data_IF_080714923844
#
_entry.id   IF_080714923844
#
_cell.length_a   1.000
_cell.length_b   1.000
_cell.length_c   1.000
_cell.angle_alpha   90.00
_cell.angle_beta   90.00
_cell.angle_gamma   90.00
#
_symmetry.space_group_name_H-M   'P 1'
#
loop_
_entity.id
_entity.type
_entity.pdbx_description
1 polymer ?
2 polymer ?
3 polymer ?
4 non-polymer ?
5 non-polymer ?
6 water ?
#
loop_
_entity_poly.entity_id
_entity_poly.type
_entity_poly.pdbx_seq_one_letter_code
_entity_poly.pdbx_strand_id
2 'polydeoxyribonucleotide' '(DA)(DT)(DC)(DA)(DG)(DT)(DC)(DT)(DA)(DG)(DA)(DC)(DA)(DT)(DA)' ?
3 'polydeoxyribonucleotide' '(DG)(DT)(DA)(DT)(DG)(DT)(DC)(DT)(DA)(DG)(DA)(DC)(DT)(DG)(DA)' ?
#
# COMPACT_ATOMS: atom_id res chain seq x y z
N UNK A 1 -17.17 30.70 19.70
CA UNK A 1 -18.21 30.23 20.64
C UNK A 1 -19.47 29.69 20.00
N UNK A 2 -19.97 28.61 20.59
CA UNK A 2 -21.08 27.89 20.04
C UNK A 2 -22.09 27.52 21.12
N UNK A 3 -23.37 27.70 20.79
CA UNK A 3 -24.50 27.26 21.62
C UNK A 3 -24.47 25.75 21.92
N UNK A 4 -24.84 25.38 23.15
CA UNK A 4 -24.85 23.98 23.60
C UNK A 4 -25.76 23.13 22.74
N UNK A 5 -26.94 23.63 22.43
CA UNK A 5 -27.87 22.89 21.56
C UNK A 5 -27.23 22.66 20.20
N UNK A 6 -26.58 23.69 19.70
CA UNK A 6 -25.96 23.62 18.38
C UNK A 6 -24.78 22.66 18.39
N UNK A 7 -23.96 22.70 19.43
CA UNK A 7 -22.79 21.82 19.51
C UNK A 7 -23.21 20.36 19.71
N UNK A 8 -24.37 20.18 20.34
CA UNK A 8 -24.97 18.87 20.47
C UNK A 8 -25.37 18.35 19.10
N UNK A 9 -26.16 19.14 18.39
CA UNK A 9 -26.55 18.81 17.02
C UNK A 9 -25.33 18.56 16.17
N UNK A 10 -24.32 19.40 16.32
CA UNK A 10 -23.09 19.27 15.54
C UNK A 10 -22.38 18.00 15.87
N UNK A 11 -22.68 17.48 17.05
CA UNK A 11 -22.10 16.23 17.50
C UNK A 11 -22.38 15.15 16.49
N UNK A 12 -23.60 15.19 15.93
CA UNK A 12 -24.03 14.21 14.94
C UNK A 12 -23.64 14.52 13.49
N UNK A 13 -22.95 15.63 13.27
CA UNK A 13 -22.58 16.00 11.92
C UNK A 13 -21.68 14.96 11.32
N UNK A 14 -21.92 14.68 10.05
CA UNK A 14 -21.05 13.84 9.28
C UNK A 14 -19.87 14.67 8.79
N UNK A 15 -18.67 14.16 9.04
CA UNK A 15 -17.44 14.67 8.50
C UNK A 15 -17.27 14.13 7.10
N UNK A 16 -16.62 14.93 6.26
CA UNK A 16 -16.44 14.58 4.87
C UNK A 16 -15.11 13.87 4.64
N UNK A 17 -14.84 13.52 3.38
CA UNK A 17 -13.68 12.70 3.06
C UNK A 17 -12.43 13.35 3.56
N UNK A 18 -12.37 14.65 3.37
CA UNK A 18 -11.22 15.44 3.73
C UNK A 18 -11.00 15.49 5.24
N UNK A 19 -12.08 15.64 5.99
CA UNK A 19 -11.91 15.69 7.44
C UNK A 19 -11.59 14.31 8.02
N UNK A 20 -12.20 13.27 7.45
CA UNK A 20 -11.91 11.92 7.85
C UNK A 20 -10.43 11.59 7.57
N UNK A 21 -9.94 12.03 6.43
CA UNK A 21 -8.54 11.83 6.07
C UNK A 21 -7.61 12.56 7.03
N UNK A 22 -7.93 13.81 7.33
CA UNK A 22 -7.13 14.59 8.24
C UNK A 22 -7.04 13.90 9.61
N UNK A 23 -8.10 13.22 10.02
CA UNK A 23 -8.02 12.54 11.30
C UNK A 23 -6.96 11.45 11.19
N UNK A 24 -6.98 10.73 10.07
CA UNK A 24 -6.04 9.67 9.84
C UNK A 24 -4.64 10.24 9.89
N UNK A 25 -4.45 11.40 9.28
CA UNK A 25 -3.12 11.99 9.25
C UNK A 25 -2.64 12.40 10.66
N UNK A 26 -3.56 12.79 11.52
CA UNK A 26 -3.18 13.15 12.85
C UNK A 26 -2.87 11.89 13.64
N UNK A 27 -3.68 10.87 13.40
CA UNK A 27 -3.43 9.60 14.02
C UNK A 27 -2.03 9.13 13.66
N UNK A 28 -1.71 9.18 12.38
CA UNK A 28 -0.39 8.77 11.93
C UNK A 28 0.72 9.54 12.63
N UNK A 29 0.51 10.83 12.87
CA UNK A 29 1.56 11.66 13.43
C UNK A 29 1.74 11.38 14.91
N UNK A 30 0.63 11.12 15.59
CA UNK A 30 0.71 10.80 16.98
C UNK A 30 1.48 9.51 17.18
N UNK A 31 1.27 8.51 16.31
CA UNK A 31 1.97 7.23 16.46
C UNK A 31 3.46 7.49 16.49
N UNK A 32 3.91 8.42 15.66
CA UNK A 32 5.31 8.79 15.62
C UNK A 32 5.76 9.58 16.86
N UNK A 33 4.92 10.49 17.33
CA UNK A 33 5.32 11.43 18.36
C UNK A 33 5.34 10.83 19.78
N UNK A 34 4.48 9.86 20.03
CA UNK A 34 4.47 9.15 21.31
C UNK A 34 5.84 8.54 21.59
N UNK A 35 6.56 8.21 20.52
CA UNK A 35 7.85 7.57 20.62
C UNK A 35 8.99 8.52 21.01
N UNK A 36 8.68 9.79 21.17
CA UNK A 36 9.70 10.79 21.46
C UNK A 36 9.25 11.64 22.63
N UNK A 37 10.00 11.58 23.73
CA UNK A 37 9.61 12.27 24.94
C UNK A 37 9.60 13.77 24.68
N UNK A 38 8.52 14.43 25.06
CA UNK A 38 8.42 15.87 24.88
C UNK A 38 7.70 16.32 23.61
N UNK A 39 7.70 15.48 22.58
CA UNK A 39 7.10 15.86 21.30
C UNK A 39 5.60 16.16 21.39
N UNK A 40 4.82 15.22 21.91
CA UNK A 40 3.37 15.40 22.05
C UNK A 40 3.02 16.63 22.88
N UNK A 41 3.73 16.78 24.00
CA UNK A 41 3.53 17.91 24.88
C UNK A 41 3.87 19.21 24.13
N UNK A 42 5.00 19.18 23.45
CA UNK A 42 5.49 20.35 22.73
C UNK A 42 4.51 20.78 21.65
N UNK A 43 4.03 19.82 20.85
CA UNK A 43 3.10 20.12 19.78
C UNK A 43 1.80 20.70 20.34
N UNK A 44 1.35 20.12 21.43
CA UNK A 44 0.18 20.63 22.13
C UNK A 44 0.45 22.05 22.66
N UNK A 45 1.67 22.31 23.11
CA UNK A 45 2.00 23.64 23.58
C UNK A 45 1.86 24.62 22.44
N UNK A 46 2.42 24.26 21.29
CA UNK A 46 2.42 25.13 20.11
C UNK A 46 1.02 25.45 19.62
N UNK A 47 0.15 24.45 19.66
CA UNK A 47 -1.19 24.61 19.16
C UNK A 47 -2.03 25.41 20.13
N UNK A 48 -1.73 25.28 21.41
CA UNK A 48 -2.56 25.86 22.46
C UNK A 48 -2.14 27.27 22.84
N UNK A 49 -0.85 27.55 22.74
CA UNK A 49 -0.34 28.90 23.02
C UNK A 49 0.42 29.42 21.80
N UNK A 50 -0.32 29.81 20.74
CA UNK A 50 0.34 30.23 19.50
C UNK A 50 1.28 31.41 19.72
N UNK A 51 0.89 32.36 20.55
CA UNK A 51 1.72 33.53 20.78
C UNK A 51 3.08 33.25 21.36
N UNK A 52 3.17 32.19 22.17
CA UNK A 52 4.41 31.84 22.86
C UNK A 52 5.27 30.87 22.05
N UNK A 53 6.51 31.26 21.77
CA UNK A 53 7.51 30.46 21.04
C UNK A 53 7.58 29.00 21.49
N UNK A 54 7.78 28.09 20.54
CA UNK A 54 7.80 26.65 20.80
C UNK A 54 8.95 26.00 20.05
N UNK A 55 9.30 24.78 20.43
CA UNK A 55 10.36 24.04 19.75
C UNK A 55 9.95 23.33 18.48
N UNK A 56 10.94 22.93 17.70
CA UNK A 56 10.69 22.06 16.58
C UNK A 56 10.07 20.75 17.06
N UNK A 57 9.15 20.24 16.24
CA UNK A 57 8.53 18.93 16.44
C UNK A 57 8.67 18.20 15.12
N UNK A 58 9.59 17.25 15.07
CA UNK A 58 9.98 16.65 13.80
C UNK A 58 9.58 15.19 13.64
N UNK A 59 9.49 14.79 12.38
CA UNK A 59 9.34 13.39 12.02
C UNK A 59 10.43 13.13 11.00
N UNK A 60 10.77 11.87 10.81
CA UNK A 60 11.71 11.46 9.76
C UNK A 60 11.30 12.00 8.40
N UNK A 61 12.29 12.41 7.61
CA UNK A 61 12.07 12.89 6.27
C UNK A 61 12.25 11.70 5.31
N UNK A 62 11.38 11.57 4.33
CA UNK A 62 11.54 10.53 3.31
C UNK A 62 12.50 11.01 2.24
N UNK A 63 12.90 10.11 1.34
CA UNK A 63 13.82 10.46 0.26
C UNK A 63 13.26 11.54 -0.67
N UNK A 64 12.00 11.43 -1.05
CA UNK A 64 11.34 12.41 -1.92
C UNK A 64 10.64 13.55 -1.15
N UNK A 65 10.62 13.44 0.17
CA UNK A 65 10.00 14.46 1.00
C UNK A 65 8.57 14.14 1.36
N UNK A 66 7.88 13.41 0.49
CA UNK A 66 6.47 13.08 0.71
C UNK A 66 6.14 12.15 1.87
N UNK A 67 4.89 12.22 2.31
CA UNK A 67 4.39 11.39 3.38
C UNK A 67 3.14 10.74 2.85
N UNK A 68 2.95 9.47 3.18
CA UNK A 68 1.74 8.82 2.77
C UNK A 68 0.89 8.47 3.97
N UNK A 69 -0.39 8.84 3.87
CA UNK A 69 -1.38 8.49 4.87
C UNK A 69 -2.60 7.98 4.17
N UNK A 70 -2.96 6.73 4.45
CA UNK A 70 -4.09 6.11 3.80
C UNK A 70 -4.16 6.41 2.30
N UNK A 71 -3.20 5.90 1.56
CA UNK A 71 -3.17 6.04 0.09
C UNK A 71 -3.32 7.45 -0.50
N UNK A 72 -2.98 8.46 0.31
CA UNK A 72 -2.74 9.82 -0.21
C UNK A 72 -1.30 10.23 0.13
N UNK A 73 -0.62 10.85 -0.81
CA UNK A 73 0.71 11.43 -0.57
C UNK A 73 0.70 12.96 -0.58
N UNK A 74 1.36 13.55 0.41
CA UNK A 74 1.51 14.98 0.47
C UNK A 74 2.82 15.32 1.13
N UNK A 75 3.12 16.60 1.28
CA UNK A 75 4.28 17.04 2.07
C UNK A 75 3.87 17.34 3.51
N UNK A 76 4.64 16.84 4.46
CA UNK A 76 4.28 16.82 5.89
C UNK A 76 3.94 18.20 6.47
N UNK A 77 4.78 19.20 6.22
CA UNK A 77 4.51 20.51 6.78
C UNK A 77 3.22 21.08 6.17
N UNK A 78 3.03 20.84 4.89
CA UNK A 78 1.80 21.27 4.21
C UNK A 78 0.58 20.58 4.82
N UNK A 79 0.71 19.28 5.02
CA UNK A 79 -0.37 18.51 5.58
C UNK A 79 -0.78 19.07 6.92
N UNK A 80 0.18 19.23 7.82
CA UNK A 80 -0.15 19.59 9.19
C UNK A 80 -0.50 21.08 9.34
N UNK A 81 0.07 21.91 8.48
CA UNK A 81 -0.35 23.30 8.43
C UNK A 81 -1.79 23.47 7.96
N UNK A 82 -2.25 22.61 7.04
CA UNK A 82 -3.65 22.65 6.63
C UNK A 82 -4.56 22.30 7.78
N UNK A 83 -4.12 21.35 8.58
CA UNK A 83 -4.93 20.85 9.66
C UNK A 83 -5.13 21.91 10.73
N UNK A 84 -4.05 22.55 11.12
CA UNK A 84 -4.09 23.39 12.30
C UNK A 84 -4.04 24.87 11.99
N UNK A 85 -3.92 25.25 10.72
CA UNK A 85 -3.87 26.67 10.42
C UNK A 85 -4.63 27.14 9.16
N UNK A 86 -4.26 26.62 8.00
CA UNK A 86 -4.78 27.13 6.74
C UNK A 86 -5.41 26.02 5.92
N UNK A 87 -6.69 25.73 6.18
CA UNK A 87 -7.34 24.59 5.53
C UNK A 87 -7.31 24.70 4.01
N UNK A 88 -7.22 25.93 3.51
CA UNK A 88 -7.30 26.18 2.08
C UNK A 88 -5.90 26.31 1.51
N UNK A 89 -4.89 25.99 2.32
CA UNK A 89 -3.50 26.03 1.86
C UNK A 89 -3.30 25.25 0.58
N UNK A 90 -2.62 25.88 -0.38
CA UNK A 90 -2.51 25.35 -1.73
C UNK A 90 -1.37 24.35 -1.94
N UNK A 91 -0.15 24.78 -1.63
CA UNK A 91 1.03 23.94 -1.79
C UNK A 91 2.16 24.47 -0.92
N UNK A 92 3.31 23.82 -1.02
CA UNK A 92 4.47 24.26 -0.27
C UNK A 92 4.95 25.63 -0.76
N UNK A 93 4.50 26.03 -1.95
CA UNK A 93 4.84 27.32 -2.51
C UNK A 93 4.22 28.46 -1.72
N UNK A 94 3.17 28.14 -0.96
CA UNK A 94 2.55 29.16 -0.13
C UNK A 94 3.12 29.18 1.28
N UNK A 95 4.25 28.51 1.49
CA UNK A 95 4.84 28.41 2.82
C UNK A 95 6.30 28.80 2.83
N UNK A 96 6.67 29.58 3.83
CA UNK A 96 8.07 29.84 4.12
C UNK A 96 8.27 29.50 5.60
N UNK A 97 9.42 28.92 5.92
CA UNK A 97 9.86 28.57 7.30
C UNK A 97 10.32 29.78 8.09
N UNK A 98 9.98 29.82 9.38
CA UNK A 98 10.49 30.85 10.27
C UNK A 98 11.96 30.60 10.60
N UNK A 99 12.64 31.66 10.99
CA UNK A 99 14.05 31.60 11.32
C UNK A 99 14.25 30.73 12.56
N UNK A 100 13.26 30.70 13.43
CA UNK A 100 13.36 29.89 14.66
C UNK A 100 13.36 28.38 14.37
N UNK A 101 12.95 27.99 13.17
CA UNK A 101 12.87 26.59 12.88
C UNK A 101 14.21 26.04 12.49
N UNK A 102 14.64 25.09 13.32
CA UNK A 102 15.88 24.39 13.10
C UNK A 102 15.80 23.28 12.03
N UNK A 103 14.60 22.77 11.70
CA UNK A 103 14.46 21.62 10.77
C UNK A 103 13.41 21.79 9.70
N UNK A 104 13.46 22.92 8.99
CA UNK A 104 12.38 23.26 8.06
C UNK A 104 12.43 22.34 6.85
N UNK A 105 11.29 22.13 6.19
CA UNK A 105 11.20 21.21 5.06
C UNK A 105 12.37 21.34 4.10
N UNK A 106 12.63 22.57 3.65
CA UNK A 106 13.62 22.77 2.62
C UNK A 106 15.02 22.33 2.98
N UNK A 107 15.33 22.26 4.28
CA UNK A 107 16.70 22.00 4.72
C UNK A 107 17.13 20.59 4.42
N UNK A 108 16.20 19.75 4.00
CA UNK A 108 16.56 18.41 3.57
C UNK A 108 17.52 17.77 4.57
N UNK A 109 17.11 17.71 5.83
CA UNK A 109 17.87 16.95 6.81
C UNK A 109 17.17 15.64 7.11
N UNK A 110 17.77 14.85 8.00
CA UNK A 110 17.20 13.61 8.48
C UNK A 110 15.78 13.82 9.01
N UNK A 111 15.63 14.86 9.82
CA UNK A 111 14.34 15.22 10.41
C UNK A 111 13.70 16.41 9.69
N UNK A 112 12.37 16.41 9.67
CA UNK A 112 11.65 17.57 9.13
C UNK A 112 10.62 18.05 10.12
N UNK A 113 10.57 19.35 10.34
CA UNK A 113 9.70 19.90 11.36
C UNK A 113 8.27 20.06 10.84
N UNK A 114 7.32 19.71 11.69
CA UNK A 114 5.91 19.73 11.33
C UNK A 114 5.14 20.59 12.31
N UNK A 115 5.87 21.32 13.16
CA UNK A 115 5.28 22.37 13.98
C UNK A 115 4.71 23.43 13.06
N UNK A 116 3.37 23.54 13.02
CA UNK A 116 2.70 24.44 12.07
C UNK A 116 3.07 25.90 12.31
N UNK A 117 3.46 26.21 13.53
CA UNK A 117 3.79 27.58 13.88
C UNK A 117 5.27 27.89 13.67
N UNK A 118 5.97 26.98 13.01
CA UNK A 118 7.34 27.22 12.59
C UNK A 118 7.35 27.60 11.12
N UNK A 119 6.16 27.90 10.62
CA UNK A 119 5.98 28.26 9.23
C UNK A 119 5.05 29.48 9.09
N UNK A 120 5.26 30.22 8.01
CA UNK A 120 4.42 31.37 7.73
C UNK A 120 3.86 31.17 6.36
N UNK A 121 2.69 31.74 6.12
CA UNK A 121 2.04 31.60 4.82
C UNK A 121 2.38 32.77 3.91
N UNK A 122 2.62 32.48 2.62
CA UNK A 122 3.02 33.49 1.63
C UNK A 122 2.30 33.31 0.28
N UNK A 123 2.64 34.16 -0.70
CA UNK A 123 2.15 34.02 -2.08
C UNK A 123 3.21 33.37 -2.96
N UNK A 124 3.08 33.46 -4.29
CA UNK A 124 4.14 32.98 -5.19
C UNK A 124 3.94 33.29 -6.67
N UNK B 2 -21.10 -27.74 -24.13
CA UNK B 2 -21.39 -26.34 -23.86
C UNK B 2 -21.98 -25.60 -25.07
N UNK B 3 -23.11 -24.93 -24.84
CA UNK B 3 -23.99 -24.33 -25.87
C UNK B 3 -23.70 -22.86 -26.18
N UNK B 4 -23.82 -22.46 -27.46
CA UNK B 4 -23.56 -21.08 -27.91
C UNK B 4 -24.49 -20.06 -27.24
N UNK B 5 -25.76 -20.39 -27.12
CA UNK B 5 -26.69 -19.50 -26.45
C UNK B 5 -26.26 -19.36 -25.00
N UNK B 6 -25.88 -20.47 -24.39
CA UNK B 6 -25.49 -20.46 -22.99
C UNK B 6 -24.21 -19.64 -22.80
N UNK B 7 -23.22 -19.84 -23.67
CA UNK B 7 -21.95 -19.15 -23.52
C UNK B 7 -22.12 -17.68 -23.80
N UNK B 8 -23.12 -17.33 -24.60
CA UNK B 8 -23.48 -15.94 -24.83
C UNK B 8 -24.02 -15.35 -23.54
N UNK B 9 -25.01 -16.02 -22.97
CA UNK B 9 -25.59 -15.60 -21.71
C UNK B 9 -24.52 -15.48 -20.64
N UNK B 10 -23.64 -16.49 -20.60
CA UNK B 10 -22.55 -16.48 -19.63
C UNK B 10 -21.59 -15.34 -19.86
N UNK B 11 -21.62 -14.78 -21.07
CA UNK B 11 -20.80 -13.62 -21.39
C UNK B 11 -21.13 -12.51 -20.43
N UNK B 12 -22.40 -12.39 -20.10
CA UNK B 12 -22.86 -11.32 -19.24
C UNK B 12 -22.78 -11.65 -17.74
N UNK B 13 -22.31 -12.85 -17.42
CA UNK B 13 -22.23 -13.23 -16.02
C UNK B 13 -21.31 -12.30 -15.25
N UNK B 14 -21.74 -11.97 -14.04
CA UNK B 14 -20.91 -11.24 -13.10
C UNK B 14 -19.92 -12.15 -12.40
N UNK B 15 -18.65 -11.79 -12.50
CA UNK B 15 -17.59 -12.45 -11.77
C UNK B 15 -17.62 -11.96 -10.32
N UNK B 16 -17.26 -12.84 -9.40
CA UNK B 16 -17.24 -12.47 -8.00
C UNK B 16 -15.86 -11.92 -7.56
N UNK B 17 -15.76 -11.57 -6.29
CA UNK B 17 -14.57 -10.91 -5.77
C UNK B 17 -13.33 -11.76 -6.02
N UNK B 18 -13.51 -13.05 -5.84
CA UNK B 18 -12.44 -13.99 -6.02
C UNK B 18 -11.96 -14.06 -7.46
N UNK B 19 -12.90 -14.07 -8.40
CA UNK B 19 -12.49 -14.21 -9.79
C UNK B 19 -11.87 -12.88 -10.28
N UNK B 20 -12.44 -11.77 -9.82
CA UNK B 20 -11.91 -10.49 -10.20
C UNK B 20 -10.50 -10.37 -9.68
N UNK B 21 -10.27 -10.84 -8.46
CA UNK B 21 -8.94 -10.86 -7.86
C UNK B 21 -7.95 -11.72 -8.64
N UNK B 22 -8.41 -12.91 -9.00
CA UNK B 22 -7.57 -13.78 -9.78
C UNK B 22 -7.18 -13.14 -11.10
N UNK B 23 -8.06 -12.32 -11.67
CA UNK B 23 -7.70 -11.65 -12.92
C UNK B 23 -6.55 -10.69 -12.67
N UNK B 24 -6.63 -10.00 -11.55
CA UNK B 24 -5.56 -9.11 -11.14
C UNK B 24 -4.24 -9.86 -10.94
N UNK B 25 -4.30 -10.99 -10.27
CA UNK B 25 -3.10 -11.78 -10.03
C UNK B 25 -2.45 -12.26 -11.33
N UNK B 26 -3.27 -12.62 -12.32
CA UNK B 26 -2.71 -13.02 -13.62
C UNK B 26 -2.09 -11.83 -14.33
N UNK B 27 -2.79 -10.70 -14.27
CA UNK B 27 -2.24 -9.47 -14.80
C UNK B 27 -0.88 -9.15 -14.18
N UNK B 28 -0.82 -9.21 -12.87
CA UNK B 28 0.44 -9.00 -12.19
C UNK B 28 1.55 -9.93 -12.69
N UNK B 29 1.21 -11.19 -12.94
CA UNK B 29 2.22 -12.16 -13.33
C UNK B 29 2.68 -11.92 -14.76
N UNK B 30 1.75 -11.56 -15.62
CA UNK B 30 2.10 -11.27 -16.98
C UNK B 30 3.05 -10.08 -17.06
N UNK B 31 2.81 -9.06 -16.25
CA UNK B 31 3.70 -7.90 -16.26
C UNK B 31 5.13 -8.34 -16.03
N UNK B 32 5.31 -9.30 -15.14
CA UNK B 32 6.63 -9.87 -14.84
C UNK B 32 7.20 -10.76 -15.95
N UNK B 33 6.34 -11.56 -16.57
CA UNK B 33 6.79 -12.55 -17.54
C UNK B 33 7.13 -11.98 -18.93
N UNK B 34 6.45 -10.90 -19.33
CA UNK B 34 6.76 -10.22 -20.57
C UNK B 34 8.24 -9.83 -20.62
N UNK B 35 8.79 -9.53 -19.45
CA UNK B 35 10.16 -9.07 -19.33
C UNK B 35 11.21 -10.19 -19.50
N UNK B 36 10.77 -11.42 -19.74
CA UNK B 36 11.67 -12.55 -19.83
C UNK B 36 11.33 -13.36 -21.08
N UNK B 37 12.28 -13.43 -22.01
CA UNK B 37 11.98 -14.05 -23.28
C UNK B 37 11.75 -15.53 -23.04
N UNK B 38 10.66 -16.07 -23.59
CA UNK B 38 10.36 -17.48 -23.43
C UNK B 38 9.38 -17.81 -22.32
N UNK B 39 9.30 -16.96 -21.29
CA UNK B 39 8.44 -17.23 -20.15
C UNK B 39 6.95 -17.35 -20.51
N UNK B 40 6.39 -16.31 -21.13
CA UNK B 40 4.99 -16.31 -21.52
C UNK B 40 4.62 -17.49 -22.41
N UNK B 41 5.48 -17.76 -23.39
CA UNK B 41 5.28 -18.87 -24.31
C UNK B 41 5.31 -20.18 -23.53
N UNK B 42 6.30 -20.30 -22.65
CA UNK B 42 6.50 -21.51 -21.85
C UNK B 42 5.30 -21.79 -20.95
N UNK B 43 4.83 -20.76 -20.26
CA UNK B 43 3.70 -20.91 -19.37
C UNK B 43 2.49 -21.34 -20.16
N UNK B 44 2.34 -20.74 -21.34
CA UNK B 44 1.23 -21.08 -22.21
C UNK B 44 1.37 -22.51 -22.68
N UNK B 45 2.59 -22.94 -22.95
CA UNK B 45 2.84 -24.33 -23.32
C UNK B 45 2.37 -25.26 -22.22
N UNK B 46 2.76 -24.94 -20.99
CA UNK B 46 2.44 -25.79 -19.85
C UNK B 46 0.94 -25.89 -19.62
N UNK B 47 0.24 -24.79 -19.80
CA UNK B 47 -1.18 -24.77 -19.51
C UNK B 47 -1.97 -25.47 -20.60
N UNK B 48 -1.45 -25.42 -21.82
CA UNK B 48 -2.15 -25.92 -23.00
C UNK B 48 -1.85 -27.38 -23.32
N UNK B 49 -0.65 -27.81 -23.00
CA UNK B 49 -0.27 -29.21 -23.19
C UNK B 49 0.18 -29.77 -21.85
N UNK B 50 -0.77 -30.03 -20.94
CA UNK B 50 -0.42 -30.51 -19.61
C UNK B 50 0.41 -31.80 -19.65
N UNK B 51 0.06 -32.71 -20.56
CA UNK B 51 0.72 -34.00 -20.65
C UNK B 51 2.20 -33.92 -20.96
N UNK B 52 2.57 -32.91 -21.75
CA UNK B 52 3.95 -32.75 -22.21
C UNK B 52 4.77 -31.88 -21.25
N UNK B 53 5.88 -32.42 -20.76
CA UNK B 53 6.83 -31.74 -19.87
C UNK B 53 7.17 -30.32 -20.31
N UNK B 54 7.34 -29.43 -19.33
CA UNK B 54 7.60 -28.02 -19.57
C UNK B 54 8.69 -27.50 -18.65
N UNK B 55 9.23 -26.33 -18.96
CA UNK B 55 10.25 -25.73 -18.11
C UNK B 55 9.72 -24.93 -16.93
N UNK B 56 10.61 -24.63 -15.99
CA UNK B 56 10.29 -23.73 -14.91
C UNK B 56 9.93 -22.36 -15.46
N UNK B 57 8.95 -21.74 -14.82
CA UNK B 57 8.56 -20.37 -15.13
C UNK B 57 8.57 -19.62 -13.80
N UNK B 58 9.57 -18.77 -13.61
CA UNK B 58 9.80 -18.24 -12.28
C UNK B 58 9.57 -16.74 -12.16
N UNK B 59 9.29 -16.30 -10.94
CA UNK B 59 9.30 -14.90 -10.59
C UNK B 59 10.20 -14.76 -9.38
N UNK B 60 10.67 -13.52 -9.13
CA UNK B 60 11.49 -13.24 -7.96
C UNK B 60 10.80 -13.69 -6.70
N UNK B 61 11.57 -14.18 -5.75
CA UNK B 61 11.06 -14.62 -4.46
C UNK B 61 11.22 -13.48 -3.48
N UNK B 62 10.21 -13.23 -2.65
CA UNK B 62 10.31 -12.20 -1.64
C UNK B 62 11.01 -12.77 -0.41
N UNK B 63 11.38 -11.90 0.54
CA UNK B 63 12.02 -12.35 1.76
C UNK B 63 11.17 -13.34 2.55
N UNK B 64 9.89 -13.04 2.69
CA UNK B 64 8.99 -13.91 3.45
C UNK B 64 8.30 -14.96 2.59
N UNK B 65 8.52 -14.87 1.27
CA UNK B 65 7.93 -15.80 0.34
C UNK B 65 6.63 -15.32 -0.26
N UNK B 66 5.90 -14.49 0.47
CA UNK B 66 4.60 -14.02 0.02
C UNK B 66 4.61 -13.08 -1.19
N UNK B 67 3.47 -13.01 -1.83
CA UNK B 67 3.25 -12.11 -2.96
C UNK B 67 2.04 -11.28 -2.65
N UNK B 68 2.07 -10.01 -3.00
CA UNK B 68 0.89 -9.21 -2.79
C UNK B 68 0.33 -8.78 -4.11
N UNK B 69 -0.98 -8.96 -4.25
CA UNK B 69 -1.72 -8.48 -5.41
C UNK B 69 -2.95 -7.77 -4.90
N UNK B 70 -3.06 -6.49 -5.21
CA UNK B 70 -4.22 -5.70 -4.82
C UNK B 70 -4.61 -5.95 -3.37
N UNK B 71 -3.72 -5.56 -2.46
CA UNK B 71 -3.97 -5.70 -1.03
C UNK B 71 -4.41 -7.08 -0.49
N UNK B 72 -4.07 -8.14 -1.22
CA UNK B 72 -4.12 -9.51 -0.68
C UNK B 72 -2.75 -10.16 -0.77
N UNK B 73 -2.33 -10.82 0.31
CA UNK B 73 -1.05 -11.55 0.31
C UNK B 73 -1.21 -13.07 0.32
N UNK B 74 -0.48 -13.76 -0.53
CA UNK B 74 -0.51 -15.20 -0.58
C UNK B 74 0.84 -15.72 -1.01
N UNK B 75 0.97 -17.04 -1.16
CA UNK B 75 2.18 -17.62 -1.73
C UNK B 75 2.00 -17.89 -3.19
N UNK B 76 2.97 -17.48 -4.01
CA UNK B 76 2.86 -17.46 -5.46
C UNK B 76 2.43 -18.81 -6.07
N UNK B 77 3.11 -19.90 -5.72
CA UNK B 77 2.75 -21.17 -6.32
C UNK B 77 1.32 -21.55 -5.94
N UNK B 78 0.92 -21.23 -4.73
CA UNK B 78 -0.43 -21.53 -4.29
C UNK B 78 -1.43 -20.72 -5.08
N UNK B 79 -1.10 -19.45 -5.29
CA UNK B 79 -1.96 -18.56 -6.01
C UNK B 79 -2.22 -19.09 -7.41
N UNK B 80 -1.14 -19.34 -8.14
CA UNK B 80 -1.28 -19.73 -9.52
C UNK B 80 -1.73 -21.16 -9.73
N UNK B 81 -1.48 -22.02 -8.75
CA UNK B 81 -2.08 -23.34 -8.78
C UNK B 81 -3.61 -23.32 -8.56
N UNK B 82 -4.10 -22.43 -7.71
CA UNK B 82 -5.55 -22.22 -7.60
C UNK B 82 -6.17 -21.79 -8.90
N UNK B 83 -5.49 -20.90 -9.58
CA UNK B 83 -5.99 -20.34 -10.81
C UNK B 83 -6.15 -21.39 -11.89
N UNK B 84 -5.08 -22.14 -12.13
CA UNK B 84 -5.06 -23.02 -13.26
C UNK B 84 -5.29 -24.48 -12.97
N UNK B 85 -5.45 -24.86 -11.70
CA UNK B 85 -5.60 -26.29 -11.37
C UNK B 85 -6.59 -26.65 -10.27
N UNK B 86 -6.36 -26.18 -9.07
CA UNK B 86 -7.19 -26.54 -7.93
C UNK B 86 -7.80 -25.34 -7.25
N UNK B 87 -8.95 -24.87 -7.74
CA UNK B 87 -9.55 -23.65 -7.19
C UNK B 87 -9.79 -23.76 -5.70
N UNK B 88 -9.94 -24.99 -5.20
CA UNK B 88 -10.29 -25.22 -3.81
C UNK B 88 -9.06 -25.51 -2.97
N UNK B 89 -7.89 -25.34 -3.58
CA UNK B 89 -6.62 -25.54 -2.88
C UNK B 89 -6.54 -24.75 -1.59
N UNK B 90 -6.14 -25.44 -0.52
CA UNK B 90 -6.21 -24.90 0.84
C UNK B 90 -5.00 -24.09 1.24
N UNK B 91 -3.82 -24.69 1.13
CA UNK B 91 -2.57 -24.00 1.49
C UNK B 91 -1.40 -24.67 0.83
N UNK B 92 -0.21 -24.16 1.12
CA UNK B 92 1.00 -24.77 0.60
C UNK B 92 1.21 -26.19 1.17
N UNK B 93 0.53 -26.50 2.26
CA UNK B 93 0.58 -27.82 2.87
C UNK B 93 -0.07 -28.86 1.98
N UNK B 94 -0.89 -28.42 1.03
CA UNK B 94 -1.50 -29.37 0.12
C UNK B 94 -0.72 -29.51 -1.18
N UNK B 95 0.50 -28.99 -1.18
CA UNK B 95 1.34 -28.99 -2.39
C UNK B 95 2.73 -29.57 -2.16
N UNK B 96 3.16 -30.41 -3.09
CA UNK B 96 4.54 -30.85 -3.12
C UNK B 96 5.03 -30.60 -4.53
N UNK B 97 6.31 -30.22 -4.65
CA UNK B 97 6.97 -29.94 -5.92
C UNK B 97 7.39 -31.21 -6.65
N UNK B 98 7.30 -31.22 -7.97
CA UNK B 98 7.83 -32.33 -8.74
C UNK B 98 9.34 -32.26 -8.81
N UNK B 99 9.93 -33.42 -9.10
CA UNK B 99 11.38 -33.53 -9.17
C UNK B 99 11.91 -32.71 -10.34
N UNK B 100 11.12 -32.59 -11.39
CA UNK B 100 11.53 -31.83 -12.56
C UNK B 100 11.69 -30.34 -12.27
N UNK B 101 11.11 -29.85 -11.17
CA UNK B 101 11.17 -28.43 -10.87
C UNK B 101 12.49 -28.06 -10.22
N UNK B 102 13.19 -27.12 -10.85
CA UNK B 102 14.47 -26.63 -10.37
C UNK B 102 14.35 -25.34 -9.50
N UNK B 103 13.15 -24.78 -9.36
CA UNK B 103 12.98 -23.60 -8.49
C UNK B 103 11.73 -23.64 -7.61
N UNK B 104 11.50 -24.77 -6.96
CA UNK B 104 10.23 -24.94 -6.24
C UNK B 104 10.17 -24.01 -5.04
N UNK B 105 8.97 -23.65 -4.60
CA UNK B 105 8.79 -22.73 -3.48
C UNK B 105 9.75 -23.00 -2.31
N UNK B 106 9.73 -24.23 -1.80
CA UNK B 106 10.52 -24.55 -0.63
C UNK B 106 12.01 -24.29 -0.72
N UNK B 107 12.56 -24.29 -1.94
CA UNK B 107 14.00 -24.19 -2.11
C UNK B 107 14.55 -22.81 -1.73
N UNK B 108 13.66 -21.86 -1.47
CA UNK B 108 14.09 -20.57 -0.98
C UNK B 108 15.29 -20.07 -1.77
N UNK B 109 15.13 -19.97 -3.09
CA UNK B 109 16.15 -19.34 -3.93
C UNK B 109 15.68 -17.95 -4.34
N UNK B 110 16.53 -17.25 -5.08
CA UNK B 110 16.21 -15.96 -5.67
C UNK B 110 14.89 -16.03 -6.47
N UNK B 111 14.77 -17.05 -7.31
CA UNK B 111 13.59 -17.26 -8.12
C UNK B 111 12.69 -18.36 -7.56
N UNK B 112 11.39 -18.23 -7.77
CA UNK B 112 10.45 -19.25 -7.37
C UNK B 112 9.55 -19.61 -8.53
N UNK B 113 9.38 -20.90 -8.78
CA UNK B 113 8.65 -21.33 -9.94
C UNK B 113 7.17 -21.31 -9.67
N UNK B 114 6.42 -20.83 -10.67
CA UNK B 114 4.99 -20.70 -10.58
C UNK B 114 4.30 -21.50 -11.69
N UNK B 115 5.09 -22.27 -12.45
CA UNK B 115 4.53 -23.29 -13.32
C UNK B 115 3.68 -24.25 -12.52
N UNK B 116 2.34 -24.21 -12.72
CA UNK B 116 1.39 -25.00 -11.91
C UNK B 116 1.58 -26.48 -12.13
N UNK B 117 2.18 -26.85 -13.25
CA UNK B 117 2.38 -28.26 -13.54
C UNK B 117 3.73 -28.74 -13.05
N UNK B 118 4.40 -27.92 -12.26
CA UNK B 118 5.64 -28.31 -11.61
C UNK B 118 5.33 -28.64 -10.17
N UNK B 119 4.04 -28.79 -9.91
CA UNK B 119 3.58 -29.14 -8.58
C UNK B 119 2.51 -30.24 -8.61
N UNK B 120 2.44 -31.00 -7.52
CA UNK B 120 1.42 -32.03 -7.38
C UNK B 120 0.63 -31.76 -6.12
N UNK B 121 -0.62 -32.17 -6.12
CA UNK B 121 -1.48 -31.91 -4.97
C UNK B 121 -1.46 -33.08 -4.01
N UNK B 122 -1.42 -32.80 -2.71
CA UNK B 122 -1.31 -33.83 -1.67
C UNK B 122 -2.22 -33.53 -0.47
N UNK B 123 -2.20 -34.43 0.52
CA UNK B 123 -2.92 -34.23 1.78
C UNK B 123 -2.02 -33.60 2.84
N UNK B 124 -2.54 -33.35 4.02
CA UNK B 124 -1.77 -32.68 5.05
C UNK B 124 -1.70 -33.48 6.36
X LIG E 1 10.78 23.77 13.64
X LIG F 1 -7.87 8.34 -0.44
X LIG F 1 -8.87 8.98 -1.21
X LIG F 1 -8.14 8.53 1.05
X LIG F 1 -7.99 7.28 1.68
X LIG F 1 -9.55 9.11 1.29
X LIG F 1 -9.71 9.58 2.62
X LIG G 1 9.58 -25.33 -11.93
X LIG H 1 -10.53 -8.52 -3.01
X LIG H 1 -11.65 -8.30 -2.17
X LIG H 1 -9.78 -7.21 -3.33
X LIG H 1 -9.46 -7.16 -4.71
X LIG H 1 -8.47 -7.08 -2.56
X LIG H 1 -8.60 -7.47 -1.20
#
# INVERSE_FOLDING_TARGET
>A
FTSPAVKRLLGWKQGDEEEKWAEKAVDALVKKLKKKKGAMEELEKALSCPGQPSNCVTIPRSLDGRLQVSHRKGLPHVIYCRVWRWPDLQSHHELKPLECCEFPFGSKQKEVCINPYHYKRVES
>B
FTSPAVKRLLGWKQGDEEEKWAEKAVDALVKKLKKKKGAMEELEKALSCPGQPSNCVTIPRSLDGRLQVSHRKGLPHVIYCRVWRWPDLQSHHELKPLECCEFPFGSKQKEVCINPYHYKRVES
>E hetero
1 ZN ZN
>F hetero
1 GOL C1 O1 C2 O2 C3 O3
>G hetero
1 ZN ZN
>H hetero
1 GOL C1 O1 C2 O2 C3 O3
#
